data_IF_675600527039
#
_entry.id   IF_675600527039
#
_cell.length_a   1.000
_cell.length_b   1.000
_cell.length_c   1.000
_cell.angle_alpha   90.00
_cell.angle_beta   90.00
_cell.angle_gamma   90.00
#
_symmetry.space_group_name_H-M   'P 1'
#
loop_
_entity.id
_entity.type
_entity.pdbx_description
1 polymer ?
#
# COMPACT_ATOMS: atom_id res chain seq x y z
N UNK A 1 6.56 -18.73 19.40
CA UNK A 1 5.21 -18.36 18.80
C UNK A 1 5.29 -17.13 17.67
N UNK A 2 4.34 -17.72 16.52
CA UNK A 2 3.68 -16.50 15.54
C UNK A 2 2.35 -15.83 16.17
N UNK A 3 2.77 -14.29 16.50
CA UNK A 3 1.98 -13.82 16.82
C UNK A 3 0.98 -13.97 15.48
N UNK A 4 -0.44 -14.36 16.25
CA UNK A 4 -1.84 -13.79 14.93
C UNK A 4 -1.53 -12.54 14.15
N UNK A 5 -1.16 -11.96 13.14
CA UNK A 5 -0.93 -10.79 12.41
C UNK A 5 -1.88 -10.73 11.96
N UNK A 6 -3.01 -9.78 12.32
CA UNK A 6 -4.34 -9.96 11.33
C UNK A 6 -3.83 -8.39 10.90
N UNK A 7 -4.19 -8.38 9.82
CA UNK A 7 -4.68 -7.15 8.86
C UNK A 7 -6.42 -6.83 8.98
N UNK A 8 -6.75 -5.75 9.40
CA UNK A 8 -7.64 -4.91 9.14
C UNK A 8 -8.15 -4.43 7.52
N UNK A 9 -8.81 -4.79 6.55
CA UNK A 9 -9.34 -4.18 5.91
C UNK A 9 -11.05 -4.20 5.30
N UNK A 10 -10.53 -2.28 5.63
CA UNK A 10 -12.27 -2.25 5.25
C UNK A 10 -12.60 -2.13 3.96
N UNK A 11 -13.97 -2.61 3.35
CA UNK A 11 -14.25 -2.93 2.17
C UNK A 11 -15.82 -2.31 1.91
N UNK A 12 -15.80 -1.54 0.80
CA UNK A 12 -17.37 -1.01 0.22
C UNK A 12 -17.96 -2.02 -0.62
N UNK A 13 -19.08 -1.71 -0.73
CA UNK A 13 -19.94 -2.52 -1.76
C UNK A 13 -20.37 -1.61 -2.45
N UNK A 14 -20.28 -1.51 -4.06
CA UNK A 14 -20.41 0.05 -4.90
C UNK A 14 -21.13 -0.48 -6.15
N UNK A 15 -22.03 -0.16 -6.42
CA UNK A 15 -22.26 -0.64 -7.71
C UNK A 15 -21.41 -0.40 -8.98
N UNK A 16 -21.05 -1.02 -9.56
CA UNK A 16 -19.98 -1.01 -10.72
C UNK A 16 -20.39 0.26 -11.50
N UNK A 17 -19.46 1.37 -11.67
CA UNK A 17 -19.21 2.60 -13.07
C UNK A 17 -17.93 2.23 -13.31
N UNK A 18 -18.06 2.74 -14.45
CA UNK A 18 -16.40 3.14 -15.32
C UNK A 18 -15.65 4.07 -14.60
N UNK A 19 -16.47 5.18 -14.06
CA UNK A 19 -15.48 5.94 -13.56
C UNK A 19 -15.34 5.80 -12.15
N UNK A 20 -15.46 4.83 -11.39
CA UNK A 20 -14.96 4.38 -10.25
C UNK A 20 -13.57 3.63 -10.76
N UNK A 21 -13.09 3.42 -11.99
CA UNK A 21 -12.18 2.65 -12.11
C UNK A 21 -10.88 3.90 -12.02
N UNK A 22 -9.76 3.67 -11.52
CA UNK A 22 -8.75 4.40 -11.40
C UNK A 22 -8.41 4.50 -13.06
N UNK A 23 -8.25 6.45 -13.24
CA UNK A 23 -7.92 6.63 -13.90
C UNK A 23 -6.68 6.74 -14.59
N UNK A 24 -5.55 7.21 -13.69
CA UNK A 24 -4.47 7.28 -13.76
C UNK A 24 -3.52 5.96 -13.10
N UNK A 25 -2.25 5.82 -13.47
CA UNK A 25 -1.75 4.44 -12.83
C UNK A 25 -1.48 4.68 -11.15
N UNK A 26 -0.91 5.79 -10.91
CA UNK A 26 -0.87 6.36 -9.34
C UNK A 26 -2.52 6.09 -8.43
N UNK A 27 -4.05 6.37 -9.13
CA UNK A 27 -4.76 6.12 -8.44
C UNK A 27 -5.21 4.67 -8.73
N UNK A 28 -4.46 3.60 -9.34
CA UNK A 28 -4.43 2.49 -8.91
C UNK A 28 -4.07 1.92 -7.68
N UNK A 29 -3.08 3.03 -6.99
CA UNK A 29 -3.02 2.53 -5.80
C UNK A 29 -3.57 1.85 -5.03
N UNK A 30 -3.58 0.50 -4.20
CA UNK A 30 -4.25 0.25 -3.30
C UNK A 30 -4.17 0.66 -1.85
N UNK A 31 -3.12 1.16 -1.87
CA UNK A 31 -2.35 1.77 0.02
C UNK A 31 -3.35 2.58 0.59
N UNK A 32 -3.88 2.50 1.46
CA UNK A 32 -4.81 3.59 2.11
C UNK A 32 -6.21 3.70 1.73
N UNK A 33 -6.37 2.85 0.81
CA UNK A 33 -7.80 3.21 0.13
C UNK A 33 -8.83 1.80 0.58
N UNK A 34 -10.04 2.18 0.83
CA UNK A 34 -11.32 1.54 1.14
C UNK A 34 -10.49 0.16 -0.42
N UNK A 35 -10.91 -1.18 0.04
CA UNK A 35 -11.65 -2.26 -0.93
C UNK A 35 -12.55 -1.82 -1.71
N UNK A 36 -12.85 -1.52 -3.11
CA UNK A 36 -13.98 -0.76 -3.55
C UNK A 36 -14.52 -2.78 -4.29
N UNK A 37 -15.71 -3.90 -3.65
CA UNK A 37 -15.96 -4.74 -4.79
C UNK A 37 -17.35 -4.25 -5.02
N UNK A 38 -16.77 -4.22 -6.75
CA UNK A 38 -18.01 -3.57 -7.57
C UNK A 38 -18.80 -5.14 -8.40
N UNK A 39 -19.48 -5.01 -7.92
CA UNK A 39 -20.57 -6.21 -8.87
C UNK A 39 -21.27 -5.68 -9.97
N UNK A 40 -21.14 -6.20 -10.81
CA UNK A 40 -22.11 -5.78 -11.90
C UNK A 40 -23.30 -6.66 -12.28
N UNK A 41 -24.05 -6.05 -11.23
CA UNK A 41 -25.15 -6.37 -10.91
C UNK A 41 -26.37 -6.52 -11.91
N UNK A 42 -26.65 -7.69 -12.58
CA UNK A 42 -27.78 -7.54 -13.15
C UNK A 42 -28.02 -9.33 -13.55
N UNK A 43 -29.48 -10.04 -13.45
CA UNK A 43 -29.77 -10.66 -13.99
C UNK A 43 -29.88 -11.49 -16.05
N UNK A 44 -28.75 -10.41 -16.14
CA UNK A 44 -28.85 -10.04 -18.20
C UNK A 44 -27.62 -10.19 -18.54
N UNK A 45 -26.65 -11.42 -18.30
CA UNK A 45 -25.61 -11.44 -19.47
C UNK A 45 -24.08 -11.37 -19.53
N UNK A 46 -23.59 -12.43 -20.14
CA UNK A 46 -22.33 -12.24 -20.27
C UNK A 46 -21.55 -11.26 -21.09
N UNK A 47 -22.26 -10.32 -22.30
CA UNK A 47 -21.86 -9.67 -22.50
C UNK A 47 -21.61 -8.31 -21.73
N UNK A 48 -22.43 -8.24 -20.65
CA UNK A 48 -21.75 -6.82 -19.40
C UNK A 48 -20.34 -7.53 -18.96
N UNK A 49 -20.40 -8.82 -18.59
CA UNK A 49 -19.29 -8.91 -17.78
C UNK A 49 -17.91 -8.76 -18.89
N UNK A 50 -18.17 -9.48 -20.16
CA UNK A 50 -16.99 -9.72 -21.26
C UNK A 50 -16.43 -8.02 -21.56
N UNK A 51 -17.42 -6.79 -21.25
CA UNK A 51 -17.46 -5.10 -21.64
C UNK A 51 -16.63 -4.94 -20.24
N UNK A 52 -17.34 -5.40 -19.16
CA UNK A 52 -15.97 -5.05 -17.86
C UNK A 52 -15.03 -5.82 -18.09
N UNK A 53 -14.57 -6.80 -18.09
CA UNK A 53 -13.43 -7.61 -18.21
C UNK A 53 -12.35 -6.53 -19.31
N UNK A 54 -12.69 -6.48 -20.08
CA UNK A 54 -12.20 -5.59 -21.58
C UNK A 54 -11.69 -4.41 -20.60
N UNK A 55 -12.64 -3.39 -20.08
CA UNK A 55 -12.54 -2.40 -18.86
C UNK A 55 -11.45 -2.71 -17.96
N UNK A 56 -11.20 -3.55 -17.19
CA UNK A 56 -10.05 -3.87 -16.55
C UNK A 56 -8.63 -3.71 -17.07
N UNK A 57 -8.78 -4.82 -18.00
CA UNK A 57 -7.85 -5.19 -19.18
C UNK A 57 -7.01 -4.11 -19.39
N UNK A 58 -7.72 -2.79 -20.22
CA UNK A 58 -7.52 -1.74 -20.27
C UNK A 58 -6.90 -1.35 -19.65
N UNK A 59 -7.08 -1.00 -18.62
CA UNK A 59 -6.37 -0.61 -17.44
C UNK A 59 -5.21 -1.22 -16.31
N UNK A 60 -4.79 -2.56 -17.02
CA UNK A 60 -3.50 -3.34 -16.52
C UNK A 60 -4.53 -4.00 -15.20
N UNK A 61 -5.85 -4.06 -15.20
CA UNK A 61 -6.37 -4.32 -13.84
C UNK A 61 -6.47 -6.08 -13.82
N UNK A 62 -5.44 -6.51 -12.87
CA UNK A 62 -5.48 -8.00 -12.91
C UNK A 62 -6.02 -8.93 -11.25
N UNK A 63 -6.65 -7.54 -10.87
CA UNK A 63 -7.00 -8.41 -8.78
C UNK A 63 -8.38 -7.76 -8.98
N UNK A 64 -9.10 -8.78 -10.12
CA UNK A 64 -10.97 -8.80 -10.32
C UNK A 64 -11.26 -10.09 -9.56
N UNK A 65 -12.27 -10.53 -9.08
CA UNK A 65 -12.98 -11.66 -8.56
C UNK A 65 -14.33 -11.36 -9.29
N UNK A 66 -14.85 -12.43 -9.58
CA UNK A 66 -16.67 -12.71 -9.75
C UNK A 66 -17.29 -13.48 -8.71
N UNK A 67 -18.40 -12.92 -7.73
CA UNK A 67 -19.40 -13.36 -7.01
C UNK A 67 -20.85 -13.81 -7.95
N UNK A 68 -20.62 -15.38 -7.74
CA UNK A 68 -22.08 -15.63 -8.44
C UNK A 68 -23.01 -16.36 -6.92
N UNK A 69 -24.21 -16.14 -6.96
CA UNK A 69 -24.94 -15.79 -6.11
C UNK A 69 -25.46 -17.26 -6.42
N UNK A 70 -25.78 -18.58 -5.41
CA UNK A 70 -26.24 -19.77 -5.49
C UNK A 70 -27.74 -19.53 -5.63
N UNK A 71 -28.70 -19.93 -6.46
CA UNK A 71 -30.07 -19.80 -6.38
C UNK A 71 -30.34 -20.97 -6.00
N UNK A 72 -31.57 -21.03 -4.39
CA UNK A 72 -32.16 -22.07 -4.07
C UNK A 72 -32.80 -22.59 -5.19
N UNK A 73 -33.10 -24.31 -4.74
CA UNK A 73 -34.20 -25.09 -5.44
C UNK A 73 -34.31 -25.47 -3.87
N UNK A 74 -35.66 -24.94 -3.81
CA UNK A 74 -36.92 -25.51 -2.98
C UNK A 74 -37.07 -26.31 -3.00
N UNK A 75 -37.31 -27.44 -3.11
CA UNK A 75 -38.47 -28.52 -3.56
C UNK A 75 -37.73 -29.45 -4.63
N UNK A 76 -36.49 -29.01 -5.12
CA UNK A 76 -35.64 -30.45 -6.02
C UNK A 76 -34.70 -31.30 -5.38
N UNK A 77 -34.49 -32.74 -5.54
CA UNK A 77 -34.17 -33.08 -5.09
C UNK A 77 -32.07 -33.07 -5.36
N UNK A 78 -31.43 -33.10 -4.01
CA UNK A 78 -30.33 -32.71 -4.07
C UNK A 78 -29.21 -32.44 -5.02
N UNK A 79 -29.32 -33.03 -6.31
CA UNK A 79 -28.32 -33.64 -7.20
C UNK A 79 -28.66 -32.88 -7.92
N UNK A 80 -29.29 -31.47 -8.79
CA UNK A 80 -28.83 -31.33 -9.86
C UNK A 80 -29.18 -29.61 -10.16
N UNK A 81 -28.50 -28.86 -9.16
CA UNK A 81 -28.63 -27.33 -9.24
C UNK A 81 -27.24 -27.08 -9.26
N UNK A 82 -26.51 -27.79 -9.96
CA UNK A 82 -24.60 -27.01 -10.24
C UNK A 82 -24.83 -25.92 -10.89
N UNK A 83 -23.93 -25.05 -10.11
CA UNK A 83 -24.08 -23.38 -10.82
C UNK A 83 -23.51 -23.61 -11.99
N UNK A 84 -24.46 -23.96 -13.20
CA UNK A 84 -24.27 -24.17 -14.64
C UNK A 84 -23.48 -22.68 -15.30
N UNK A 85 -24.12 -21.53 -14.31
CA UNK A 85 -23.61 -20.30 -14.66
C UNK A 85 -22.39 -20.11 -14.56
N UNK A 86 -21.74 -20.46 -13.15
CA UNK A 86 -19.87 -20.68 -12.66
C UNK A 86 -19.37 -21.27 -13.25
N UNK A 87 -19.81 -22.56 -13.61
CA UNK A 87 -18.72 -23.11 -14.66
C UNK A 87 -18.98 -22.67 -15.87
N UNK A 88 -19.96 -22.13 -16.65
CA UNK A 88 -19.76 -21.44 -17.97
C UNK A 88 -18.49 -20.12 -17.94
N UNK A 89 -18.69 -19.55 -16.88
CA UNK A 89 -17.82 -18.08 -16.31
C UNK A 89 -16.41 -18.48 -16.70
N UNK A 90 -16.45 -19.91 -16.23
CA UNK A 90 -14.75 -20.57 -15.75
C UNK A 90 -14.49 -20.93 -17.18
N UNK A 91 -15.40 -21.34 -17.93
CA UNK A 91 -14.62 -21.93 -19.37
C UNK A 91 -14.58 -20.64 -20.26
N UNK A 92 -15.55 -19.88 -20.48
CA UNK A 92 -15.81 -18.30 -20.82
C UNK A 92 -15.00 -17.77 -20.87
N UNK A 93 -14.76 -17.11 -19.06
CA UNK A 93 -13.79 -16.05 -19.53
C UNK A 93 -13.19 -16.40 -18.18
N UNK A 94 -12.77 -17.51 -17.38
CA UNK A 94 -11.62 -17.78 -16.77
C UNK A 94 -10.84 -19.21 -16.81
N UNK A 95 -10.38 -19.37 -17.70
CA UNK A 95 -9.72 -20.38 -18.54
C UNK A 95 -8.84 -20.70 -17.79
N UNK A 96 -7.53 -19.32 -17.46
CA UNK A 96 -6.15 -19.87 -16.71
C UNK A 96 -6.36 -19.25 -14.93
N UNK A 97 -7.67 -18.78 -14.85
CA UNK A 97 -7.74 -18.27 -13.35
C UNK A 97 -9.32 -18.89 -12.93
N UNK A 98 -9.36 -20.02 -12.92
CA UNK A 98 -10.69 -20.60 -12.41
C UNK A 98 -11.50 -19.84 -10.68
N UNK A 99 -10.27 -19.56 -9.88
CA UNK A 99 -10.60 -19.61 -8.93
C UNK A 99 -10.70 -17.65 -8.70
N UNK A 100 -11.17 -17.11 -9.65
CA UNK A 100 -11.47 -15.71 -9.77
C UNK A 100 -13.24 -16.18 -10.01
N UNK A 101 -13.72 -16.82 -9.75
CA UNK A 101 -15.36 -17.07 -10.03
C UNK A 101 -15.75 -18.15 -8.13
N UNK A 102 -16.22 -17.33 -7.45
CA UNK A 102 -16.94 -17.86 -6.53
C UNK A 102 -18.25 -17.90 -5.95
N UNK A 103 -18.93 -19.43 -5.68
CA UNK A 103 -20.29 -19.11 -5.90
C UNK A 103 -20.72 -19.05 -4.36
N UNK A 104 -21.84 -18.17 -4.00
CA UNK A 104 -21.78 -17.81 -2.57
C UNK A 104 -23.32 -17.81 -2.62
N UNK A 105 -23.56 -18.82 -1.17
CA UNK A 105 -24.90 -19.02 -0.72
C UNK A 105 -25.53 -18.25 0.57
N UNK A 106 -26.88 -18.14 0.25
CA UNK A 106 -27.81 -17.14 0.95
C UNK A 106 -27.61 -17.63 2.35
N UNK A 107 -27.17 -17.28 3.77
CA UNK A 107 -27.29 -17.88 4.64
C UNK A 107 -28.26 -17.91 5.78
N UNK A 108 -29.57 -17.15 4.88
CA UNK A 108 -30.71 -17.43 5.15
C UNK A 108 -31.47 -18.52 4.56
N UNK A 109 -31.32 -19.34 3.92
CA UNK A 109 -31.96 -20.00 2.88
C UNK A 109 -31.03 -21.38 2.52
N UNK A 110 -29.72 -22.10 3.07
CA UNK A 110 -29.66 -23.06 2.73
C UNK A 110 -28.41 -23.92 4.07
N UNK A 111 -28.01 -25.34 4.05
CA UNK A 111 -28.13 -25.66 5.25
C UNK A 111 -26.68 -24.61 5.42
N UNK A 112 -26.38 -24.58 7.11
CA UNK A 112 -25.27 -24.21 7.40
C UNK A 112 -23.98 -24.60 7.24
N UNK A 113 -23.67 -25.47 7.11
CA UNK A 113 -22.33 -25.85 6.38
C UNK A 113 -21.96 -25.41 4.84
N UNK A 114 -23.12 -25.47 4.41
CA UNK A 114 -22.87 -25.22 2.49
C UNK A 114 -22.32 -23.88 2.63
N UNK A 115 -23.17 -23.15 3.46
CA UNK A 115 -22.78 -21.57 3.82
C UNK A 115 -21.39 -21.29 4.22
N UNK A 116 -21.33 -21.85 5.42
CA UNK A 116 -19.95 -21.75 6.07
C UNK A 116 -18.62 -22.40 5.13
N UNK A 117 -18.74 -22.87 4.15
CA UNK A 117 -17.95 -23.75 3.23
C UNK A 117 -17.94 -22.75 1.84
N UNK A 118 -18.72 -21.87 1.63
CA UNK A 118 -18.92 -21.13 0.61
C UNK A 118 -18.23 -19.37 0.77
N UNK A 119 -18.58 -19.43 2.10
CA UNK A 119 -17.90 -18.10 2.77
C UNK A 119 -16.83 -18.43 3.07
N UNK A 120 -16.02 -19.15 3.63
CA UNK A 120 -14.72 -19.44 3.53
C UNK A 120 -13.71 -19.62 2.46
N UNK A 121 -14.10 -20.00 1.30
CA UNK A 121 -13.69 -20.36 0.13
C UNK A 121 -13.26 -18.77 0.08
N UNK A 122 -14.77 -17.98 -0.02
CA UNK A 122 -14.66 -16.49 -0.49
C UNK A 122 -13.25 -15.98 0.05
N UNK A 123 -13.24 -15.76 1.53
CA UNK A 123 -12.60 -15.24 2.21
C UNK A 123 -11.06 -15.61 1.78
N UNK A 124 -10.98 -16.77 1.48
CA UNK A 124 -9.30 -18.02 1.72
C UNK A 124 -8.65 -17.07 -0.34
N UNK A 125 -9.73 -16.81 -1.31
CA UNK A 125 -9.55 -16.65 -2.89
C UNK A 125 -9.41 -15.33 -2.83
N UNK A 126 -10.10 -14.17 -1.52
CA UNK A 126 -9.81 -12.60 -1.54
C UNK A 126 -8.40 -12.32 -0.56
N UNK A 127 -8.20 -13.19 0.24
CA UNK A 127 -7.08 -12.69 0.81
C UNK A 127 -6.18 -12.97 0.09
N UNK A 128 -6.02 -14.51 -1.17
CA UNK A 128 -5.15 -14.87 -1.60
C UNK A 128 -4.73 -13.28 -3.16
N UNK A 129 -5.96 -12.81 -3.63
CA UNK A 129 -5.82 -12.04 -4.60
C UNK A 129 -4.96 -10.36 -3.77
N UNK A 130 -5.79 -10.24 -2.30
CA UNK A 130 -5.00 -9.43 -2.22
C UNK A 130 -3.28 -9.04 -1.88
N UNK A 131 -3.03 -10.58 -1.24
CA UNK A 131 -1.50 -10.57 -0.89
C UNK A 131 -0.88 -10.61 -2.14
N UNK A 132 -1.55 -11.08 -3.69
CA UNK A 132 -0.71 -11.18 -5.09
C UNK A 132 -0.39 -10.01 -5.42
N UNK A 133 -1.52 -8.97 -4.89
CA UNK A 133 -2.01 -7.69 -5.70
C UNK A 133 -0.39 -6.83 -4.63
N UNK A 134 -1.00 -7.21 -3.54
CA UNK A 134 0.58 -6.55 -2.34
C UNK A 134 2.07 -6.89 -3.32
N UNK A 135 2.05 -8.05 -3.34
CA UNK A 135 3.36 -8.89 -3.76
C UNK A 135 3.98 -8.37 -5.32
N UNK A 136 3.07 -7.91 -5.73
CA UNK A 136 3.32 -7.06 -7.44
C UNK A 136 3.38 -5.51 -6.84
N UNK A 137 2.57 -5.14 -6.39
CA UNK A 137 2.99 -3.38 -5.95
C UNK A 137 4.08 -3.34 -5.04
N UNK A 138 4.51 -3.82 -4.04
CA UNK A 138 6.14 -4.27 -3.67
C UNK A 138 7.09 -4.23 -4.44
N UNK A 139 6.95 -5.29 -5.21
CA UNK A 139 8.25 -5.60 -6.46
C UNK A 139 8.51 -4.26 -7.28
N UNK A 140 7.15 -3.62 -7.54
CA UNK A 140 7.55 -2.57 -8.87
C UNK A 140 8.23 -1.62 -7.80
N UNK A 141 7.66 -1.10 -6.87
CA UNK A 141 8.15 0.27 -5.65
C UNK A 141 10.18 -0.34 -5.52
N UNK A 142 10.18 -1.04 -4.81
CA UNK A 142 11.47 -1.91 -4.69
C UNK A 142 12.23 -2.04 -5.62
N UNK A 143 11.65 -2.14 -7.10
CA UNK A 143 12.48 -2.13 -8.35
C UNK A 143 12.84 -0.46 -8.52
N UNK A 144 11.67 0.19 -8.62
CA UNK A 144 12.03 1.62 -8.61
C UNK A 144 12.66 2.84 -7.60
N UNK A 145 13.03 2.35 -6.45
CA UNK A 145 13.81 2.59 -5.59
C UNK A 145 15.01 2.45 -5.65
N UNK A 146 15.12 0.98 -6.19
CA UNK A 146 16.38 0.94 -6.37
C UNK A 146 17.52 1.44 -8.04
N UNK A 147 16.03 2.07 -8.52
CA UNK A 147 16.61 2.85 -9.90
C UNK A 147 17.35 4.20 -9.30
N UNK A 148 16.37 5.06 -8.67
CA UNK A 148 16.01 6.36 -8.07
C UNK A 148 17.24 6.75 -7.16
N UNK A 149 17.85 5.40 -6.33
CA UNK A 149 18.90 5.44 -5.54
C UNK A 149 20.01 4.94 -6.19
N UNK A 150 20.09 4.60 -7.69
CA UNK A 150 21.52 4.68 -8.34
C UNK A 150 21.64 5.95 -8.60
N UNK A 151 20.53 6.55 -9.29
CA UNK A 151 20.65 7.59 -10.00
C UNK A 151 20.58 8.89 -8.71
N UNK A 152 20.52 9.12 -7.83
CA UNK A 152 20.98 9.76 -6.29
C UNK A 152 22.41 9.69 -6.23
N UNK A 153 23.16 8.27 -6.71
CA UNK A 153 24.98 7.64 -6.52
C UNK A 153 25.94 8.64 -7.17
N UNK A 154 24.36 8.39 -8.76
CA UNK A 154 24.81 9.37 -9.97
C UNK A 154 25.04 10.93 -9.72
N UNK A 155 24.94 10.87 -8.66
CA UNK A 155 24.06 12.78 -8.47
C UNK A 155 23.18 13.00 -9.20
N UNK A 156 22.22 12.78 -9.86
CA UNK A 156 21.08 13.16 -10.43
C UNK A 156 19.85 12.98 -10.26
N UNK A 157 19.65 12.81 -9.22
CA UNK A 157 18.57 12.69 -8.40
C UNK A 157 18.43 14.21 -7.70
N UNK A 158 16.75 14.08 -7.46
CA UNK A 158 16.15 15.07 -6.49
C UNK A 158 15.80 14.14 -5.39
N UNK A 159 16.41 13.91 -4.03
CA UNK A 159 16.39 13.13 -3.00
C UNK A 159 15.12 13.34 -2.50
N UNK A 160 13.90 13.72 -2.50
CA UNK A 160 12.62 14.18 -1.94
C UNK A 160 11.75 13.06 -2.95
N UNK A 161 12.08 12.51 -4.27
CA UNK A 161 11.24 11.80 -5.18
C UNK A 161 11.55 10.18 -4.58
N UNK A 162 12.94 9.78 -4.29
CA UNK A 162 13.41 8.66 -3.58
C UNK A 162 13.02 8.69 -2.32
N UNK A 163 12.53 10.22 -1.59
CA UNK A 163 11.98 9.55 -0.21
C UNK A 163 10.79 9.66 -0.13
N UNK A 164 9.51 10.15 -1.35
CA UNK A 164 8.36 9.98 -1.11
C UNK A 164 7.79 8.19 -1.44
N UNK A 165 8.96 7.99 -2.79
CA UNK A 165 8.52 6.70 -3.16
C UNK A 165 9.17 5.80 -1.92
N UNK A 166 9.91 5.55 -0.85
CA UNK A 166 10.22 4.87 -0.15
C UNK A 166 9.58 5.06 1.19
N UNK A 167 8.93 6.07 1.73
CA UNK A 167 8.14 6.22 2.36
C UNK A 167 6.40 6.03 2.14
N UNK A 168 6.27 5.80 1.18
CA UNK A 168 4.85 5.14 0.51
C UNK A 168 5.44 3.36 0.86
N UNK A 169 6.68 2.67 0.25
CA UNK A 169 6.44 1.50 0.58
C UNK A 169 6.53 1.51 1.92
N UNK A 170 6.96 2.24 3.27
CA UNK A 170 7.20 1.87 3.96
C UNK A 170 5.91 2.00 4.68
N UNK A 171 4.83 2.69 4.40
CA UNK A 171 3.32 2.65 4.87
C UNK A 171 2.74 1.27 4.39
N UNK A 172 2.75 0.95 3.08
CA UNK A 172 2.85 -0.03 2.56
C UNK A 172 3.16 -1.35 3.89
N UNK A 173 4.16 -1.72 4.27
CA UNK A 173 4.55 -2.67 5.11
C UNK A 173 4.00 -2.12 6.63
N UNK A 174 3.56 -1.11 7.06
CA UNK A 174 2.75 -0.52 8.08
C UNK A 174 1.58 -1.20 7.97
N UNK A 175 0.79 -0.97 7.02
CA UNK A 175 -0.45 -1.45 6.43
C UNK A 175 -0.77 -2.98 6.55
N UNK A 176 0.28 -3.57 6.44
CA UNK A 176 0.43 -5.22 6.78
C UNK A 176 0.50 -5.50 7.57
N UNK A 177 1.17 -4.99 9.01
CA UNK A 177 1.54 -5.06 10.16
C UNK A 177 3.13 -5.36 10.12
N UNK A 178 3.54 -5.08 8.63
CA UNK A 178 5.33 -5.52 9.06
C UNK A 178 5.86 -4.83 9.37
N UNK A 179 6.20 -4.28 10.53
CA UNK A 179 6.89 -3.02 11.61
C UNK A 179 8.54 -2.91 11.18
N UNK A 180 8.76 -4.07 11.06
CA UNK A 180 10.19 -4.48 10.56
C UNK A 180 10.88 -4.04 9.66
N UNK A 181 9.94 -4.27 8.81
CA UNK A 181 10.35 -4.20 7.03
C UNK A 181 9.71 -2.40 7.03
N UNK A 182 9.05 -1.98 7.85
CA UNK A 182 8.92 -0.78 7.23
C UNK A 182 10.08 0.05 8.02
N UNK A 183 10.15 -0.01 9.19
CA UNK A 183 11.42 0.39 10.00
C UNK A 183 12.73 0.37 9.03
N UNK A 184 12.99 -0.53 8.17
CA UNK A 184 14.43 -0.73 7.69
C UNK A 184 14.34 0.38 6.30
N UNK A 185 13.10 0.23 5.86
CA UNK A 185 12.86 1.23 5.01
C UNK A 185 13.02 3.01 5.44
N UNK A 186 12.85 3.62 6.66
CA UNK A 186 13.44 4.38 6.82
C UNK A 186 14.72 4.38 7.45
N UNK A 187 15.27 3.58 7.66
CA UNK A 187 16.59 3.29 8.14
C UNK A 187 17.52 3.60 6.84
N UNK A 188 17.40 3.33 5.74
CA UNK A 188 17.61 2.90 4.59
C UNK A 188 17.87 4.34 4.13
N UNK A 189 16.05 5.34 4.01
CA UNK A 189 16.29 6.95 3.86
C UNK A 189 17.47 7.76 4.88
N UNK A 190 17.50 7.50 5.93
CA UNK A 190 18.37 7.94 6.74
C UNK A 190 19.81 8.02 6.43
N UNK A 191 20.27 6.44 5.98
CA UNK A 191 21.72 6.18 5.74
C UNK A 191 22.06 6.93 4.42
N UNK A 192 21.13 6.82 3.40
CA UNK A 192 21.53 7.58 2.05
C UNK A 192 21.38 8.89 1.77
N UNK A 193 20.63 9.72 3.18
CA UNK A 193 20.98 11.30 2.95
C UNK A 193 21.91 11.38 4.04
N UNK A 194 22.53 10.77 5.12
CA UNK A 194 23.71 10.75 5.59
C UNK A 194 25.44 10.72 4.39
N UNK A 195 25.06 9.87 3.28
CA UNK A 195 25.65 9.57 2.65
C UNK A 195 25.92 10.97 1.49
N UNK A 196 24.57 11.36 0.96
CA UNK A 196 24.59 12.35 -0.04
C UNK A 196 24.87 13.63 0.98
N UNK A 197 24.74 13.62 1.75
CA UNK A 197 25.08 15.14 3.00
C UNK A 197 26.85 15.44 3.20
N UNK A 198 27.33 13.42 3.26
CA UNK A 198 29.16 13.72 3.61
C UNK A 198 29.70 14.32 2.13
N UNK A 199 29.12 13.70 0.80
CA UNK A 199 29.65 13.86 0.00
C UNK A 199 29.33 15.12 -0.65
N UNK A 200 28.18 16.18 0.37
CA UNK A 200 28.39 17.48 -0.13
C UNK A 200 29.39 17.63 -0.23
N UNK A 201 29.33 17.83 1.74
CA UNK A 201 30.87 18.71 2.36
C UNK A 201 31.87 18.51 1.79
N UNK A 202 32.12 17.32 1.20
CA UNK A 202 33.54 16.79 0.83
C UNK A 202 33.98 17.18 -0.68
N UNK A 203 33.36 17.36 -1.52
CA UNK A 203 32.82 17.58 -3.12
C UNK A 203 32.48 19.06 -3.13
N UNK A 204 32.35 20.21 -2.15
CA UNK A 204 31.50 21.11 -2.72
C UNK A 204 30.85 21.61 -3.79
N UNK A 205 30.55 19.98 -4.29
CA UNK A 205 29.37 20.58 -5.46
C UNK A 205 27.66 20.42 -5.17
N UNK A 206 27.06 21.47 -5.44
CA UNK A 206 25.96 22.09 -5.30
C UNK A 206 25.01 20.94 -5.70
N UNK A 207 24.08 20.59 -4.97
CA UNK A 207 22.96 19.90 -4.94
C UNK A 207 21.82 20.72 -4.90
N UNK A 208 20.93 20.86 -5.68
CA UNK A 208 19.74 21.97 -5.51
C UNK A 208 18.66 21.40 -4.75
N UNK A 209 18.45 20.52 -4.20
CA UNK A 209 17.62 19.90 -2.96
C UNK A 209 17.91 20.85 -2.05
N UNK A 210 19.14 20.29 -1.86
CA UNK A 210 19.77 20.41 -0.60
C UNK A 210 19.45 21.94 -0.07
N UNK A 211 19.25 22.47 -1.16
CA UNK A 211 18.95 24.56 -0.81
C UNK A 211 17.92 24.84 0.12
N UNK A 212 17.00 23.78 -0.09
CA UNK A 212 15.48 24.06 1.08
C UNK A 212 16.30 23.82 2.76
N UNK A 213 16.92 22.40 2.64
CA UNK A 213 17.33 22.63 4.35
C UNK A 213 18.08 23.52 5.04
N UNK A 214 18.81 24.14 4.11
CA UNK A 214 19.64 24.99 4.63
C UNK A 214 18.69 26.61 4.57
N UNK A 215 17.90 26.89 3.80
CA UNK A 215 17.90 28.11 3.49
C UNK A 215 16.26 28.52 4.27
N UNK A 216 15.16 27.52 5.17
CA UNK A 216 14.40 27.92 5.91
C UNK A 216 14.92 27.53 7.52
N UNK A 217 14.15 29.05 8.01
CA UNK A 217 14.13 29.14 9.50
C UNK A 217 14.04 28.11 10.06
N UNK A 218 14.65 28.06 11.41
CA UNK A 218 14.34 27.12 12.45
C UNK A 218 13.01 27.66 12.97
N UNK A 219 11.86 26.90 12.89
CA UNK A 219 10.53 26.97 13.15
C UNK A 219 10.89 26.51 14.89
N UNK A 220 9.92 27.33 15.78
CA UNK A 220 9.49 26.81 17.11
C UNK A 220 9.03 25.40 16.91
N UNK A 221 10.58 24.82 17.83
CA UNK A 221 10.21 23.11 18.02
C UNK A 221 8.69 22.76 18.73
N UNK A 222 8.56 22.12 18.28
CA UNK A 222 7.09 21.61 18.98
C UNK A 222 7.88 20.26 19.80
N UNK A 223 8.03 20.37 21.38
CA UNK A 223 8.59 19.14 22.04
C UNK A 223 7.21 17.89 22.20
N UNK A 224 6.13 18.29 21.42
CA UNK A 224 5.20 17.12 21.37
C UNK A 224 5.34 16.23 20.21
N UNK A 225 5.75 17.37 19.43
CA UNK A 225 6.07 16.68 17.56
C UNK A 225 6.22 15.30 17.27
N UNK A 226 7.32 14.75 18.54
CA UNK A 226 8.15 13.76 19.10
C UNK A 226 7.54 12.04 18.90
N UNK A 227 5.99 12.89 19.63
CA UNK A 227 5.18 11.74 20.14
C UNK A 227 3.81 11.32 18.85
N UNK A 228 3.91 12.25 18.00
CA UNK A 228 2.92 12.53 17.01
C UNK A 228 3.41 11.40 15.83
N UNK A 229 3.43 10.12 16.08
CA UNK A 229 3.97 9.29 14.83
C UNK A 229 3.55 9.10 13.66
N UNK A 230 2.32 9.49 13.44
CA UNK A 230 1.46 9.37 12.35
C UNK A 230 0.84 10.70 12.04
N UNK A 231 1.38 12.07 12.05
CA UNK A 231 1.10 13.21 11.68
C UNK A 231 1.03 13.44 10.04
N UNK A 232 -0.31 13.56 9.58
CA UNK A 232 0.10 13.43 8.13
C UNK A 232 0.04 14.87 7.41
N UNK A 233 -0.06 15.88 8.40
CA UNK A 233 -0.06 17.17 7.69
C UNK A 233 2.46 17.15 8.19
N UNK A 234 2.93 16.10 8.57
CA UNK A 234 4.32 17.17 8.58
C UNK A 234 4.12 15.71 7.34
N UNK A 235 3.93 14.84 7.13
CA UNK A 235 4.34 13.89 5.92
C UNK A 235 4.18 14.91 4.82
N UNK A 236 2.93 14.98 5.07
CA UNK A 236 2.57 16.51 3.50
C UNK A 236 3.82 17.92 3.52
N UNK A 237 4.48 18.50 4.65
CA UNK A 237 5.26 19.11 4.47
C UNK A 237 6.47 18.67 4.34
N UNK A 238 6.86 17.28 4.40
CA UNK A 238 8.45 17.06 4.14
C UNK A 238 8.05 16.90 2.37
N UNK A 239 7.18 15.83 2.00
CA UNK A 239 6.85 15.59 0.99
C UNK A 239 6.68 16.69 -0.22
N UNK A 240 6.23 17.84 -0.09
CA UNK A 240 6.19 19.51 -0.53
C UNK A 240 7.44 20.23 -0.66
N UNK A 241 8.40 19.43 0.23
CA UNK A 241 10.09 19.75 0.31
C UNK A 241 9.58 21.78 1.09
N UNK A 242 8.83 21.84 2.06
CA UNK A 242 8.93 22.47 2.62
C UNK A 242 9.54 22.80 4.13
N UNK A 243 10.29 21.07 4.49
CA UNK A 243 10.70 21.08 5.81
C UNK A 243 11.91 21.58 5.82
N UNK A 244 12.66 22.11 6.78
CA UNK A 244 13.60 22.53 7.16
C UNK A 244 14.49 21.13 7.12
N UNK A 245 16.08 21.03 7.91
CA UNK A 245 16.81 19.99 7.90
C UNK A 245 16.21 19.27 9.45
N UNK A 246 16.13 20.02 10.18
CA UNK A 246 15.68 19.56 11.47
C UNK A 246 14.13 19.12 11.44
N UNK A 247 13.00 19.33 10.59
CA UNK A 247 12.02 18.72 10.93
C UNK A 247 11.95 18.08 10.03
N UNK A 248 12.37 17.76 9.44
CA UNK A 248 13.04 16.47 8.26
C UNK A 248 13.49 15.19 9.38
N UNK A 249 14.97 15.84 9.66
CA UNK A 249 15.15 14.68 10.60
C UNK A 249 14.49 14.07 11.75
N UNK A 250 13.34 15.41 12.50
CA UNK A 250 12.47 14.80 13.62
C UNK A 250 11.49 13.66 12.85
N UNK A 251 11.18 14.02 11.98
CA UNK A 251 10.10 13.20 11.01
C UNK A 251 10.53 11.55 10.36
N UNK A 252 11.76 11.57 10.38
CA UNK A 252 12.18 10.31 10.22
C UNK A 252 12.84 9.08 11.44
N UNK A 253 13.08 10.29 12.93
CA UNK A 253 13.37 9.80 14.63
C UNK A 253 12.32 9.21 14.37
N UNK A 254 11.19 9.98 14.35
CA UNK A 254 9.71 10.37 15.01
C UNK A 254 9.22 8.73 14.76
N UNK A 255 9.54 8.22 13.42
CA UNK A 255 9.13 7.15 12.66
C UNK A 255 9.63 5.69 13.03
N UNK A 256 11.16 5.61 13.41
CA UNK A 256 12.27 4.97 14.20
C UNK A 256 11.97 4.60 15.38
N UNK A 257 11.11 5.70 16.42
CA UNK A 257 10.67 5.50 17.63
C UNK A 257 9.54 4.51 17.58
N UNK A 258 8.52 4.13 16.65
CA UNK A 258 7.35 3.29 16.76
C UNK A 258 7.40 2.33 17.49
N UNK A 259 9.25 1.68 17.63
CA UNK A 259 9.37 -0.04 17.95
C UNK A 259 9.76 0.00 19.10
N UNK A 260 10.57 1.02 19.81
CA UNK A 260 11.68 0.90 20.73
C UNK A 260 11.17 2.14 22.03
N UNK A 261 10.50 2.02 22.60
CA UNK A 261 9.86 2.95 23.71
C UNK A 261 11.09 2.85 24.66
N UNK A 262 11.95 2.33 24.90
CA UNK A 262 12.38 2.02 26.07
C UNK A 262 14.10 2.80 26.17
N UNK A 263 14.08 2.94 24.64
CA UNK A 263 15.54 3.61 24.64
C UNK A 263 15.19 5.18 23.67
N UNK A 264 14.32 5.57 23.60
CA UNK A 264 13.99 7.08 23.65
C UNK A 264 14.73 8.40 24.14
N UNK A 265 15.68 8.30 24.69
CA UNK A 265 16.09 9.07 25.99
C UNK A 265 17.11 9.34 25.19
N UNK A 266 18.09 8.06 24.63
CA UNK A 266 19.36 8.11 24.33
C UNK A 266 19.75 8.04 23.22
N UNK A 267 18.36 7.62 22.11
CA UNK A 267 18.54 8.09 20.89
C UNK A 267 17.95 9.72 20.44
N UNK A 268 17.36 9.92 21.30
CA UNK A 268 17.12 11.73 21.41
C UNK A 268 18.30 11.90 21.49
N UNK A 269 19.25 12.34 22.65
CA UNK A 269 20.34 12.40 22.70
C UNK A 269 21.20 12.58 21.06
N UNK A 270 21.40 11.29 20.94
CA UNK A 270 22.47 11.27 19.28
C UNK A 270 21.78 11.50 18.27
N UNK A 271 20.24 11.67 18.04
CA UNK A 271 19.60 12.49 17.04
C UNK A 271 19.86 14.05 17.32
N UNK A 272 19.72 14.57 18.60
CA UNK A 272 20.13 15.73 18.54
C UNK A 272 21.56 16.48 18.14
N UNK A 273 22.66 15.41 18.94
CA UNK A 273 23.94 15.60 18.44
C UNK A 273 24.39 15.63 17.29
N UNK A 274 23.78 14.25 16.42
CA UNK A 274 24.15 14.40 14.91
C UNK A 274 23.30 15.38 14.29
N UNK A 275 22.37 15.86 14.68
CA UNK A 275 21.24 17.14 13.73
C UNK A 275 22.60 18.47 13.89
N UNK A 276 22.47 18.45 15.17
CA UNK A 276 23.25 20.00 14.99
C UNK A 276 24.80 19.77 14.53
N UNK A 277 25.61 18.52 14.42
CA UNK A 277 26.70 18.36 13.71
C UNK A 277 26.65 18.00 12.42
N UNK A 278 25.51 17.96 11.81
CA UNK A 278 24.96 18.28 10.03
C UNK A 278 24.74 19.58 9.72
N UNK A 279 23.61 20.31 11.20
CA UNK A 279 23.84 21.70 10.49
C UNK A 279 25.00 22.52 10.52
N UNK A 280 26.06 22.21 11.27
CA UNK A 280 26.86 23.20 11.43
C UNK A 280 28.18 22.44 10.05
N UNK A 281 27.69 21.77 9.09
CA UNK A 281 28.20 21.20 8.14
C UNK A 281 27.87 21.57 7.37
N UNK A 282 26.40 21.66 6.72
CA UNK A 282 26.16 22.48 5.79
C UNK A 282 26.05 23.91 5.60
#
# INVERSE_FOLDING_TARGET
>A
GQTDRNVHVQCDFVVYSETDLPQTPEAANVIGRPLKISSPISKAGGQRLEAWLRALERRCINDWMVLVIGEDCVGKPRSKVKPVLADRLKVDFCRQKPNRVVVLYDPFKLEHSLVKESWSRLLHELGQLIKSSYQRLIGAYETHIEHLRRECRERKCNYFEFFSYQEELAAVYESLSVFDEALNQYEQLESLFEELVSTFCETGRSMPWLVNFVSLEFSRIDPLGIVNFSDPEKRAHVRAQMANLFEFKLYLFSRNLMQEYERIPVQAVRFLLGTLHQARLL
#
